data_IF_349568540620
#
_entry.id   IF_349568540620
#
_cell.length_a   1.000
_cell.length_b   1.000
_cell.length_c   1.000
_cell.angle_alpha   90.00
_cell.angle_beta   90.00
_cell.angle_gamma   90.00
#
_symmetry.space_group_name_H-M   'P 1'
#
loop_
_entity.id
_entity.type
_entity.pdbx_description
1 polymer ?
#
# COMPACT_ATOMS: atom_id res chain seq x y z
N UNK A 1 34.01 -53.15 17.84
CA UNK A 1 33.42 -52.96 16.72
C UNK A 1 31.98 -52.85 17.18
N UNK A 2 31.56 -51.96 17.25
CA UNK A 2 30.10 -51.81 17.89
C UNK A 2 29.28 -50.50 16.62
N UNK A 3 28.15 -51.24 16.12
CA UNK A 3 27.36 -50.05 15.37
C UNK A 3 26.44 -49.25 16.27
N UNK A 4 26.71 -48.19 15.37
CA UNK A 4 26.11 -47.03 16.22
C UNK A 4 24.48 -47.24 15.55
N UNK A 5 23.30 -47.44 15.97
CA UNK A 5 22.29 -47.47 15.08
C UNK A 5 21.59 -45.78 14.83
N UNK A 6 21.92 -45.59 13.40
CA UNK A 6 20.74 -44.61 12.68
C UNK A 6 19.53 -44.63 13.17
N UNK A 7 19.26 -43.33 13.84
CA UNK A 7 17.57 -43.83 13.97
C UNK A 7 17.26 -41.49 14.18
N UNK A 8 18.01 -41.26 12.99
CA UNK A 8 17.13 -40.10 12.43
C UNK A 8 15.88 -40.28 11.98
N UNK A 9 14.64 -40.16 12.73
CA UNK A 9 13.09 -40.60 12.32
C UNK A 9 12.59 -39.16 12.11
N UNK A 10 12.16 -38.53 10.82
CA UNK A 10 12.29 -37.17 10.79
C UNK A 10 10.93 -36.70 11.01
N UNK A 11 10.26 -37.75 11.87
CA UNK A 11 8.56 -37.67 12.06
C UNK A 11 8.44 -36.98 13.39
N UNK A 12 9.39 -37.08 14.21
CA UNK A 12 9.44 -36.54 16.12
C UNK A 12 10.35 -35.68 16.35
N UNK A 13 10.02 -34.43 15.22
CA UNK A 13 10.76 -33.20 15.40
C UNK A 13 10.15 -32.45 16.21
N UNK A 14 10.03 -32.54 17.94
CA UNK A 14 8.99 -31.22 18.48
C UNK A 14 9.47 -29.70 18.30
N UNK A 15 9.30 -29.12 17.14
CA UNK A 15 9.65 -27.82 16.98
C UNK A 15 8.86 -27.34 17.83
N UNK A 16 9.85 -26.41 18.70
CA UNK A 16 10.01 -25.72 19.70
C UNK A 16 10.28 -24.31 19.29
N UNK A 17 9.34 -23.39 19.53
CA UNK A 17 9.17 -22.20 18.77
C UNK A 17 10.02 -20.73 19.12
N UNK A 18 11.45 -21.40 19.42
CA UNK A 18 12.55 -20.32 19.92
C UNK A 18 13.33 -20.34 18.79
N UNK A 19 13.56 -20.83 17.89
CA UNK A 19 14.60 -20.62 16.77
C UNK A 19 14.50 -20.49 15.65
N UNK A 20 14.82 -18.98 15.61
CA UNK A 20 14.40 -18.37 14.31
C UNK A 20 15.44 -19.04 13.27
N UNK A 21 14.87 -19.78 12.20
CA UNK A 21 15.51 -20.11 11.13
C UNK A 21 15.44 -21.80 11.27
N UNK A 22 15.15 -21.88 9.75
CA UNK A 22 15.11 -23.48 9.68
C UNK A 22 16.26 -24.21 8.52
N UNK A 23 16.84 -24.83 7.89
CA UNK A 23 17.52 -25.24 7.86
C UNK A 23 17.08 -25.44 6.63
N UNK A 24 17.55 -24.97 5.04
CA UNK A 24 17.13 -24.94 3.69
C UNK A 24 16.93 -26.30 2.93
N UNK A 25 17.50 -26.91 3.69
CA UNK A 25 17.71 -28.72 2.99
C UNK A 25 16.23 -29.32 3.86
N UNK A 26 15.38 -29.05 4.12
CA UNK A 26 13.88 -29.25 4.52
C UNK A 26 13.17 -28.70 3.90
N UNK A 27 11.91 -29.29 3.76
CA UNK A 27 10.93 -28.32 3.20
C UNK A 27 10.09 -27.21 3.92
N UNK A 28 9.75 -26.19 3.06
CA UNK A 28 9.44 -24.81 3.96
C UNK A 28 8.22 -25.38 4.78
N UNK A 29 7.46 -25.36 5.77
CA UNK A 29 6.45 -25.21 6.40
C UNK A 29 5.10 -24.32 6.13
N UNK A 30 4.36 -24.55 6.48
CA UNK A 30 3.40 -23.48 6.39
C UNK A 30 3.97 -22.21 7.39
N UNK A 31 4.30 -21.35 6.64
CA UNK A 31 4.93 -19.86 7.60
C UNK A 31 4.07 -19.01 8.51
N UNK A 32 3.59 -18.77 9.31
CA UNK A 32 2.49 -18.05 10.21
C UNK A 32 4.03 -16.80 10.72
N UNK A 33 3.62 -15.52 11.02
CA UNK A 33 4.47 -14.52 11.16
C UNK A 33 4.97 -14.87 12.86
N UNK A 34 4.04 -15.06 13.54
CA UNK A 34 4.15 -16.18 15.00
C UNK A 34 5.52 -17.41 14.75
N UNK A 35 5.13 -17.91 13.78
CA UNK A 35 6.21 -19.13 13.73
C UNK A 35 7.70 -18.48 13.16
N UNK A 36 7.79 -17.69 12.65
CA UNK A 36 8.86 -16.41 11.82
C UNK A 36 9.77 -15.74 13.06
N UNK A 37 9.08 -15.56 14.26
CA UNK A 37 8.98 -14.83 15.66
C UNK A 37 8.46 -13.65 15.57
N UNK A 38 8.06 -13.21 14.34
CA UNK A 38 7.81 -11.45 13.95
C UNK A 38 6.21 -11.43 14.81
N UNK A 39 6.34 -10.39 15.37
CA UNK A 39 4.78 -9.81 16.07
C UNK A 39 4.34 -8.98 15.04
N UNK A 40 2.80 -9.27 15.45
CA UNK A 40 2.23 -9.57 14.07
C UNK A 40 1.97 -7.62 14.27
N UNK A 41 2.18 -6.90 14.39
CA UNK A 41 2.29 -5.53 14.15
C UNK A 41 3.38 -5.22 13.22
N UNK A 42 4.45 -6.38 12.90
CA UNK A 42 5.43 -6.17 11.71
C UNK A 42 5.28 -7.40 10.89
N UNK A 43 4.05 -7.97 11.22
CA UNK A 43 3.72 -9.07 10.31
C UNK A 43 3.83 -8.59 8.49
N UNK A 44 4.59 -8.78 7.86
CA UNK A 44 4.26 -8.70 6.69
C UNK A 44 3.10 -9.59 5.87
N UNK A 45 2.88 -10.61 6.22
CA UNK A 45 1.28 -11.56 5.81
C UNK A 45 -0.19 -10.86 6.85
N UNK A 46 -0.02 -9.83 7.34
CA UNK A 46 -0.96 -9.04 7.72
C UNK A 46 -1.35 -8.25 6.73
N UNK A 47 -2.20 -8.98 5.67
CA UNK A 47 -2.13 -7.97 4.39
C UNK A 47 -3.28 -6.90 3.96
N UNK A 48 -3.18 -5.77 3.29
CA UNK A 48 -4.28 -4.90 3.54
C UNK A 48 -5.43 -6.06 2.63
N UNK A 49 -6.46 -5.92 3.10
CA UNK A 49 -7.85 -6.75 2.70
C UNK A 49 -8.14 -6.30 1.31
N UNK A 50 -8.41 -6.73 -0.04
CA UNK A 50 -9.66 -6.59 -0.68
C UNK A 50 -10.65 -5.44 -0.67
N UNK A 51 -11.14 -5.07 -1.10
CA UNK A 51 -11.83 -3.58 -1.06
C UNK A 51 -13.09 -4.06 -2.08
N UNK A 52 -13.84 -3.94 -2.47
CA UNK A 52 -14.93 -3.97 -3.49
C UNK A 52 -15.19 -2.79 -4.20
N UNK A 53 -14.33 -2.76 -5.39
CA UNK A 53 -14.17 -1.09 -5.88
C UNK A 53 -15.36 -0.83 -7.17
N UNK A 54 -16.49 -0.76 -6.69
CA UNK A 54 -18.18 -0.82 -7.23
C UNK A 54 -18.45 0.03 -5.65
N UNK A 55 -17.85 0.26 -4.35
CA UNK A 55 -18.41 0.73 -3.70
C UNK A 55 -17.87 2.49 -3.48
N UNK A 56 -19.13 3.81 -3.50
CA UNK A 56 -19.33 4.44 -3.64
C UNK A 56 -17.72 5.40 -2.95
N UNK A 57 -17.14 4.78 -1.57
CA UNK A 57 -16.36 5.91 -0.84
C UNK A 57 -15.03 4.57 -1.23
N UNK A 58 -14.66 3.68 -2.40
CA UNK A 58 -13.70 3.63 -2.89
C UNK A 58 -13.65 4.40 -4.28
N UNK A 59 -14.78 4.99 -4.89
CA UNK A 59 -14.55 6.41 -5.88
C UNK A 59 -14.53 7.99 -5.48
N UNK A 60 -14.81 7.54 -4.13
CA UNK A 60 -14.16 9.09 -3.53
C UNK A 60 -13.09 9.26 -3.31
N UNK A 61 -12.39 8.29 -2.77
CA UNK A 61 -11.03 7.83 -2.36
C UNK A 61 -10.19 8.12 -3.74
N UNK A 62 -10.51 7.32 -4.84
CA UNK A 62 -9.55 7.46 -6.23
C UNK A 62 -9.65 9.29 -6.89
N UNK A 63 -11.00 9.92 -6.63
CA UNK A 63 -11.55 11.15 -7.05
C UNK A 63 -10.72 11.77 -6.20
N UNK A 64 -10.93 11.82 -4.55
CA UNK A 64 -9.76 12.38 -3.65
C UNK A 64 -8.39 12.58 -4.20
N UNK A 65 -7.48 11.69 -4.54
CA UNK A 65 -6.43 11.68 -5.11
C UNK A 65 -6.46 12.45 -6.63
N UNK A 66 -6.93 12.07 -7.43
CA UNK A 66 -7.13 13.20 -8.37
C UNK A 66 -7.39 14.29 -8.33
N UNK A 67 -8.14 14.82 -7.41
CA UNK A 67 -8.53 16.29 -7.54
C UNK A 67 -7.10 17.19 -6.62
N UNK A 68 -6.33 16.20 -5.51
CA UNK A 68 -4.98 16.49 -5.63
C UNK A 68 -4.16 16.72 -6.25
N UNK A 69 -3.86 15.46 -7.25
CA UNK A 69 -3.31 15.76 -8.60
C UNK A 69 -3.34 16.87 -9.43
N UNK A 70 -4.92 17.30 -9.57
CA UNK A 70 -5.19 18.48 -10.43
C UNK A 70 -4.77 19.50 -10.10
N UNK A 71 -5.56 20.16 -8.54
CA UNK A 71 -5.05 20.95 -7.52
C UNK A 71 -3.41 21.48 -7.25
N UNK A 72 -2.58 20.76 -6.78
CA UNK A 72 -1.41 20.75 -6.31
C UNK A 72 -0.95 20.03 -7.32
N UNK A 73 -0.58 19.55 -8.36
CA UNK A 73 1.03 19.04 -9.15
C UNK A 73 0.22 20.16 -10.81
N UNK A 74 -0.58 20.35 -10.74
CA UNK A 74 -1.28 20.72 -12.62
C UNK A 74 -1.52 21.93 -12.54
N UNK A 75 -2.28 22.24 -11.21
CA UNK A 75 -2.93 23.84 -11.48
C UNK A 75 -2.17 24.99 -11.71
N UNK A 76 -0.16 24.65 -11.52
CA UNK A 76 0.13 25.99 -11.87
C UNK A 76 0.51 25.41 -13.65
N UNK A 77 0.43 24.52 -14.15
CA UNK A 77 0.72 23.91 -15.51
C UNK A 77 -0.21 23.39 -16.42
N UNK A 78 -1.44 24.21 -16.02
CA UNK A 78 -2.68 23.51 -17.38
C UNK A 78 -2.80 24.17 -18.18
N UNK A 79 -1.50 24.96 -18.50
CA UNK A 79 -1.05 25.57 -19.79
C UNK A 79 -0.30 24.37 -21.01
N UNK A 80 0.31 23.29 -20.38
CA UNK A 80 0.91 22.42 -20.52
C UNK A 80 0.40 20.70 -20.87
N UNK A 81 -0.17 20.84 -19.44
CA UNK A 81 -0.75 19.65 -18.79
C UNK A 81 -2.36 19.75 -18.80
N UNK A 82 -2.69 18.72 -19.51
CA UNK A 82 -4.52 18.13 -19.56
C UNK A 82 -4.80 17.52 -17.24
N UNK A 83 -5.96 18.26 -17.51
CA UNK A 83 -6.55 17.58 -16.11
C UNK A 83 -7.29 16.78 -16.20
N UNK A 84 -7.33 15.62 -15.31
CA UNK A 84 -7.96 14.37 -15.23
C UNK A 84 -8.80 14.25 -14.33
N UNK A 85 -9.90 13.01 -14.93
CA UNK A 85 -11.11 12.44 -14.53
C UNK A 85 -10.93 11.09 -14.16
N UNK A 86 -11.49 10.76 -13.56
CA UNK A 86 -11.49 9.00 -12.81
C UNK A 86 -11.98 8.06 -14.11
N UNK A 87 -11.28 7.36 -15.07
CA UNK A 87 -11.97 6.36 -15.76
C UNK A 87 -12.74 5.02 -14.92
N UNK A 88 -11.46 4.72 -13.89
CA UNK A 88 -12.35 3.43 -13.48
C UNK A 88 -11.08 3.39 -12.37
N UNK A 89 -11.64 2.16 -11.16
CA UNK A 89 -10.76 1.78 -9.76
C UNK A 89 -10.53 0.17 -10.48
N UNK A 90 -9.22 0.06 -10.29
CA UNK A 90 -8.16 -1.12 -11.01
C UNK A 90 -8.63 -1.98 -9.78
N UNK A 91 -8.17 -1.61 -8.28
CA UNK A 91 -7.51 -2.14 -7.39
C UNK A 91 -7.81 -1.46 -6.21
N UNK A 92 -8.59 -2.24 -4.84
CA UNK A 92 -8.44 -1.03 -3.54
C UNK A 92 -8.73 -2.23 -2.76
N UNK A 93 -7.60 -1.80 -1.58
CA UNK A 93 -6.93 -2.93 -0.33
C UNK A 93 -7.10 -1.97 0.93
N UNK A 94 -7.56 -2.34 1.89
CA UNK A 94 -7.75 -1.84 3.31
C UNK A 94 -7.61 -2.61 4.12
N UNK A 95 -6.35 -1.91 5.72
CA UNK A 95 -5.63 -2.22 6.32
C UNK A 95 -5.79 -1.13 7.37
N UNK A 96 -6.04 -1.64 8.95
CA UNK A 96 -6.33 -0.95 10.24
C UNK A 96 -5.40 0.27 10.37
N UNK A 97 -5.61 1.12 9.87
CA UNK A 97 -4.66 2.21 10.63
C UNK A 97 -3.86 1.97 12.09
N UNK A 98 -2.36 2.23 12.28
CA UNK A 98 -2.17 2.34 13.91
C UNK A 98 -1.44 3.59 13.91
N UNK A 99 -1.69 4.64 14.46
CA UNK A 99 -0.62 5.44 14.42
C UNK A 99 0.61 5.07 15.74
N UNK A 100 2.24 5.11 15.10
CA UNK A 100 2.63 4.53 16.16
C UNK A 100 3.31 5.60 16.97
N UNK A 101 3.23 6.92 16.62
CA UNK A 101 3.88 8.06 17.11
C UNK A 101 2.81 8.74 17.92
N UNK A 102 2.10 8.17 18.60
CA UNK A 102 1.82 8.84 19.98
C UNK A 102 2.19 8.79 21.14
N UNK A 103 3.67 9.60 21.19
CA UNK A 103 4.13 9.77 22.32
C UNK A 103 4.14 11.14 23.06
N UNK A 104 3.04 12.23 22.53
CA UNK A 104 3.20 13.47 22.54
C UNK A 104 1.86 13.88 23.06
N UNK A 105 1.46 14.03 24.32
CA UNK A 105 0.25 13.95 25.14
C UNK A 105 -0.91 15.20 24.70
N UNK A 106 -0.67 15.68 23.41
CA UNK A 106 -1.33 16.92 23.11
C UNK A 106 -1.74 16.98 22.02
N UNK A 107 -1.55 16.22 21.24
CA UNK A 107 -2.66 15.26 19.57
C UNK A 107 -4.15 15.04 20.23
N UNK A 108 -4.95 15.52 20.88
CA UNK A 108 -5.98 14.87 21.43
C UNK A 108 -6.93 15.09 20.55
N UNK A 109 -6.88 15.93 18.88
CA UNK A 109 -8.12 15.72 18.22
C UNK A 109 -7.83 15.50 16.98
N UNK A 110 -6.90 14.88 16.59
CA UNK A 110 -6.34 14.89 14.85
C UNK A 110 -6.46 13.50 14.19
N UNK A 111 -6.08 12.26 15.47
CA UNK A 111 -5.66 10.93 14.24
C UNK A 111 -6.78 10.00 14.68
N UNK A 112 -8.10 10.74 14.77
CA UNK A 112 -9.45 8.94 14.38
C UNK A 112 -9.42 8.34 13.20
N UNK A 113 -8.22 8.32 12.31
CA UNK A 113 -8.31 7.61 11.23
C UNK A 113 -8.25 6.23 11.61
N UNK A 114 -8.98 5.22 10.84
CA UNK A 114 -9.22 3.79 11.18
C UNK A 114 -8.85 2.63 10.36
N UNK A 115 -8.39 3.37 9.10
CA UNK A 115 -8.15 2.66 7.55
C UNK A 115 -7.11 3.18 7.12
N UNK A 116 -5.94 2.63 5.95
CA UNK A 116 -4.99 2.76 5.54
C UNK A 116 -5.90 2.21 4.18
N UNK A 117 -6.12 2.92 3.67
CA UNK A 117 -6.62 2.21 1.76
C UNK A 117 -5.54 2.65 0.85
N UNK A 118 -5.18 1.52 0.06
CA UNK A 118 -4.57 1.56 -0.92
C UNK A 118 -5.42 1.62 -2.30
N UNK A 119 -5.47 2.63 -2.75
CA UNK A 119 -6.22 2.63 -3.81
C UNK A 119 -5.88 2.64 -5.53
N UNK A 120 -5.44 1.45 -6.46
CA UNK A 120 -5.14 1.53 -7.78
C UNK A 120 -6.24 2.74 -8.92
N UNK A 121 -6.33 3.34 -9.57
CA UNK A 121 -6.75 3.68 -10.59
C UNK A 121 -6.42 4.61 -11.76
N UNK A 122 -7.60 4.47 -12.60
CA UNK A 122 -6.93 4.94 -13.97
C UNK A 122 -7.91 5.94 -14.51
N UNK A 123 -6.85 7.20 -14.97
CA UNK A 123 -7.53 8.46 -15.30
C UNK A 123 -7.50 8.40 -16.60
N UNK A 124 -8.80 9.55 -17.26
CA UNK A 124 -8.49 9.65 -18.52
C UNK A 124 -8.27 11.58 -18.62
N UNK A 125 -7.12 12.40 -19.70
CA UNK A 125 -7.55 11.54 -20.74
C UNK A 125 -5.91 10.56 -21.14
N UNK A 126 -5.57 10.30 -20.12
CA UNK A 126 -3.79 9.86 -20.47
C UNK A 126 -4.03 8.23 -20.69
N UNK A 127 -5.39 7.81 -20.01
CA UNK A 127 -4.93 6.31 -19.57
C UNK A 127 -3.93 5.99 -18.32
N UNK A 128 -4.25 6.86 -17.78
CA UNK A 128 -2.71 7.08 -16.09
C UNK A 128 -3.53 6.03 -15.47
N UNK A 129 -2.23 5.10 -15.00
CA UNK A 129 -3.06 4.27 -13.56
C UNK A 129 -1.89 5.07 -12.70
N UNK A 130 -2.50 5.65 -11.78
CA UNK A 130 -1.76 6.22 -10.44
C UNK A 130 -2.20 4.98 -9.03
N UNK A 131 -1.26 4.69 -7.93
CA UNK A 131 -1.74 4.24 -6.78
C UNK A 131 -1.48 5.30 -5.92
N UNK A 132 -2.54 5.41 -4.73
CA UNK A 132 -2.22 6.48 -4.07
C UNK A 132 -2.56 5.05 -2.94
N UNK A 133 -2.13 6.16 -1.58
CA UNK A 133 -2.40 5.28 -0.21
C UNK A 133 -3.48 6.93 0.49
N UNK A 134 -3.97 6.53 1.72
CA UNK A 134 -5.58 7.41 1.77
C UNK A 134 -6.11 6.91 3.19
N UNK A 135 -5.45 7.72 4.10
CA UNK A 135 -6.10 7.46 5.51
C UNK A 135 -7.88 7.94 5.28
N UNK A 136 -8.74 6.83 5.71
CA UNK A 136 -9.96 7.36 6.33
C UNK A 136 -10.44 6.95 7.61
N UNK A 137 -11.32 7.92 8.06
CA UNK A 137 -11.94 7.70 9.50
C UNK A 137 -13.51 7.68 8.69
N UNK A 138 -13.71 6.04 9.37
CA UNK A 138 -15.30 5.61 9.17
C UNK A 138 -16.52 6.77 10.01
N UNK A 139 -16.06 7.10 11.02
CA UNK A 139 -17.05 7.36 11.97
C UNK A 139 -17.58 8.80 11.58
N UNK A 140 -16.66 9.58 10.90
CA UNK A 140 -16.47 10.95 10.38
C UNK A 140 -16.50 11.30 9.12
N UNK A 141 -16.46 10.35 8.34
CA UNK A 141 -16.47 9.88 6.87
C UNK A 141 -15.10 11.15 6.04
N UNK A 142 -14.34 11.01 6.51
CA UNK A 142 -13.02 12.26 6.46
C UNK A 142 -11.98 11.33 5.90
N UNK A 143 -11.15 12.02 4.66
CA UNK A 143 -10.59 11.42 4.01
C UNK A 143 -9.10 12.17 4.09
N UNK A 144 -7.96 11.56 4.13
CA UNK A 144 -6.53 12.29 4.03
C UNK A 144 -5.57 11.32 3.17
N UNK A 145 -4.91 12.18 2.77
CA UNK A 145 -3.83 11.59 1.67
C UNK A 145 -3.00 11.40 2.39
N UNK A 146 -2.25 9.93 2.59
CA UNK A 146 -1.42 9.26 3.29
C UNK A 146 0.36 9.53 3.05
N UNK A 147 0.33 9.34 1.78
CA UNK A 147 1.61 9.52 1.04
C UNK A 147 1.63 10.26 -0.69
N UNK A 148 2.50 10.34 -0.83
CA UNK A 148 2.76 10.79 -2.16
C UNK A 148 1.69 9.79 -3.33
N UNK A 149 1.34 10.25 -4.54
CA UNK A 149 0.44 9.60 -5.32
C UNK A 149 1.37 9.05 -6.22
N UNK A 150 1.67 7.95 -6.82
CA UNK A 150 2.44 7.33 -7.12
C UNK A 150 2.19 6.59 -9.24
N UNK A 151 2.58 7.18 -9.91
CA UNK A 151 2.45 6.89 -11.43
C UNK A 151 3.14 5.15 -11.90
N UNK A 152 1.78 4.34 -12.13
CA UNK A 152 2.48 2.70 -12.03
C UNK A 152 2.73 2.20 -13.76
N UNK A 153 2.12 2.92 -14.42
CA UNK A 153 2.67 2.36 -15.85
C UNK A 153 3.33 3.46 -16.35
N UNK A 154 4.32 3.27 -17.62
CA UNK A 154 5.28 4.58 -18.10
C UNK A 154 4.37 5.68 -18.45
N UNK A 155 4.86 6.57 -18.40
CA UNK A 155 4.16 7.66 -19.40
C UNK A 155 5.30 7.91 -20.86
N UNK A 156 6.35 7.31 -20.77
CA UNK A 156 6.78 7.38 -22.38
C UNK A 156 6.73 8.94 -22.69
N UNK A 157 6.81 9.40 -24.08
CA UNK A 157 6.63 10.72 -24.77
C UNK A 157 4.99 11.36 -23.96
N UNK A 158 4.56 11.42 -23.19
CA UNK A 158 3.44 12.17 -22.84
C UNK A 158 3.66 13.14 -21.99
N UNK A 159 4.78 12.97 -21.63
CA UNK A 159 5.62 14.26 -20.27
C UNK A 159 6.84 14.85 -21.27
N UNK A 160 7.15 14.60 -22.58
CA UNK A 160 8.22 15.18 -23.54
C UNK A 160 8.21 16.82 -23.51
N UNK A 161 7.48 17.18 -23.17
CA UNK A 161 7.00 19.13 -23.13
C UNK A 161 8.03 19.62 -21.62
N UNK A 162 7.69 18.35 -20.64
CA UNK A 162 8.51 18.90 -19.62
C UNK A 162 10.05 18.75 -19.84
N UNK A 163 10.72 19.60 -19.81
CA UNK A 163 12.02 19.60 -19.86
C UNK A 163 12.58 19.90 -18.54
N UNK A 164 12.28 20.91 -17.58
CA UNK A 164 13.15 21.00 -16.60
C UNK A 164 12.71 21.14 -15.41
N UNK A 165 11.44 20.23 -15.21
CA UNK A 165 10.52 19.77 -14.26
C UNK A 165 10.15 18.46 -14.28
N UNK A 166 11.34 17.37 -13.60
CA UNK A 166 11.28 16.00 -13.39
C UNK A 166 10.49 16.07 -12.43
N UNK A 167 9.80 16.08 -12.00
CA UNK A 167 8.56 15.62 -10.84
C UNK A 167 7.20 15.62 -11.25
N UNK A 168 7.15 16.47 -12.59
CA UNK A 168 6.09 16.71 -13.05
C UNK A 168 6.03 15.80 -14.54
N UNK A 169 6.82 14.79 -14.77
CA UNK A 169 6.62 14.02 -15.49
C UNK A 169 6.24 12.85 -15.37
N UNK A 170 5.70 12.46 -14.32
CA UNK A 170 4.96 11.58 -13.81
C UNK A 170 3.11 11.77 -13.93
N UNK A 171 2.78 13.04 -13.67
CA UNK A 171 1.82 13.42 -13.70
C UNK A 171 1.10 14.43 -15.32
N UNK A 172 1.97 14.61 -15.67
CA UNK A 172 1.54 15.61 -16.96
C UNK A 172 1.42 14.75 -18.10
N UNK A 173 0.41 14.87 -18.95
CA UNK A 173 0.09 14.47 -20.01
C UNK A 173 -0.95 16.40 -21.02
#
# INVERSE_FOLDING_TARGET
MVEEPDLFDPLRVNWRPTTSGISLFHPIPERTCLSAGIRDKYCPCSRAKAFDTNLSIVKELATASIKHINNVYLKAHRHLCMVYTLKTVIRAEAEKFQNTNSTSTNDSLRNNFTHLFTVLFEVLPSNAIFESNILYNEPTNTIKLHSDILRINLYGRTSECIKDKYQLRSFCY
#
